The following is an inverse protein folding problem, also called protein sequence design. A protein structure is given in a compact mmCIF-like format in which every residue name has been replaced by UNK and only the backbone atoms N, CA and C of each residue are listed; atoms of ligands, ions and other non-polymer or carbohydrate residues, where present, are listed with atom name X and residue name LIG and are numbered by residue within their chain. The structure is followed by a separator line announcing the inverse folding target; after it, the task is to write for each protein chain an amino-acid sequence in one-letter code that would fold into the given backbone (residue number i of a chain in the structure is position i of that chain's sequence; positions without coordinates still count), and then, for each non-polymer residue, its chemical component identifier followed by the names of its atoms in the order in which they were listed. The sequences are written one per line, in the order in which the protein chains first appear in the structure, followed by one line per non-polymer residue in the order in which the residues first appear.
data_IF_545889117804
#
_entry.id   IF_545889117804
#
_cell.length_a   1.000
_cell.length_b   1.000
_cell.length_c   1.000
_cell.angle_alpha   90.00
_cell.angle_beta   90.00
_cell.angle_gamma   90.00
#
_symmetry.space_group_name_H-M   'P 1'
#
loop_
_entity.id
_entity.type
_entity.pdbx_description
1 polymer ?
#
# COMPACT_ATOMS: atom_id res chain seq x y z
N UNK A 1 -0.81 6.36 7.33
CA UNK A 1 -0.66 7.10 6.20
C UNK A 1 -2.24 8.03 5.94
N UNK A 2 -2.96 8.34 6.95
CA UNK A 2 -4.15 8.82 6.66
C UNK A 2 -4.08 10.53 6.89
N UNK A 3 -3.42 10.84 7.64
CA UNK A 3 -3.11 12.33 7.83
C UNK A 3 -1.53 12.74 6.49
N UNK A 4 -1.83 14.63 6.29
CA UNK A 4 -1.05 14.94 5.28
C UNK A 4 0.23 15.31 6.76
N UNK A 5 -0.12 15.89 7.48
CA UNK A 5 0.72 16.51 8.96
C UNK A 5 1.46 15.34 9.68
N UNK A 6 0.78 14.39 9.31
CA UNK A 6 1.81 13.19 10.09
C UNK A 6 2.94 12.57 9.20
N UNK A 7 3.17 12.62 7.78
CA UNK A 7 4.20 12.53 6.89
C UNK A 7 5.70 13.08 7.34
N UNK A 8 5.80 13.04 8.31
CA UNK A 8 7.08 13.73 8.87
C UNK A 8 8.41 13.07 8.62
N UNK A 9 9.59 13.75 8.54
CA UNK A 9 10.68 13.00 7.91
C UNK A 9 11.23 11.65 9.11
N UNK A 10 10.82 11.52 9.69
CA UNK A 10 11.49 10.72 10.93
C UNK A 10 10.79 8.90 10.74
N UNK A 11 9.57 9.43 11.53
CA UNK A 11 8.13 8.09 11.34
C UNK A 11 7.78 7.64 10.02
N UNK A 12 7.29 8.55 9.51
CA UNK A 12 7.07 8.28 8.30
C UNK A 12 7.61 7.60 7.28
N UNK A 13 9.02 8.33 7.17
CA UNK A 13 9.74 7.43 6.33
C UNK A 13 10.61 6.01 6.78
N UNK A 14 10.25 5.76 8.18
CA UNK A 14 11.06 4.54 8.39
C UNK A 14 9.70 3.57 8.95
N UNK A 15 8.88 3.77 9.40
CA UNK A 15 7.80 3.00 9.83
C UNK A 15 6.24 2.22 8.16
N UNK A 16 6.74 3.32 7.61
CA UNK A 16 5.66 2.62 6.38
C UNK A 16 6.24 1.91 5.45
N UNK A 17 7.90 2.17 5.31
CA UNK A 17 7.93 0.98 4.32
C UNK A 17 8.69 -0.50 4.94
N UNK A 18 8.60 -0.30 6.29
CA UNK A 18 9.01 -1.36 7.09
C UNK A 18 7.81 -1.96 7.43
N UNK A 19 6.33 -1.27 7.24
CA UNK A 19 5.21 -2.65 6.98
C UNK A 19 4.89 -2.74 5.94
N UNK A 20 4.98 -2.05 4.92
CA UNK A 20 4.19 -2.11 3.37
C UNK A 20 4.54 -3.45 2.90
N UNK A 21 6.37 -3.36 2.93
CA UNK A 21 7.16 -4.75 2.39
C UNK A 21 6.50 -6.19 2.59
N UNK A 22 5.66 -6.71 3.70
CA UNK A 22 5.37 -7.40 3.82
C UNK A 22 4.72 -8.31 3.10
N UNK A 23 3.30 -7.34 2.72
CA UNK A 23 2.79 -8.22 1.36
C UNK A 23 3.30 -8.44 -0.34
N UNK A 24 4.09 -7.36 -0.52
CA UNK A 24 5.15 -7.58 -1.94
C UNK A 24 5.81 -8.28 -1.58
N UNK A 25 6.55 -9.03 -0.83
CA UNK A 25 7.23 -10.06 -0.54
C UNK A 25 6.29 -11.54 -0.57
N UNK A 26 5.51 -11.16 0.01
CA UNK A 26 4.97 -12.86 0.37
C UNK A 26 3.91 -13.42 -0.80
N UNK A 27 3.80 -12.24 -1.77
CA UNK A 27 2.87 -12.23 -3.08
C UNK A 27 3.86 -12.26 -4.45
N UNK A 28 5.73 -11.62 -4.28
CA UNK A 28 6.04 -12.17 -4.89
C UNK A 28 6.69 -13.68 -4.96
N UNK A 29 6.99 -14.00 -3.47
CA UNK A 29 6.98 -15.41 -3.82
C UNK A 29 6.23 -16.36 -4.43
N UNK A 30 4.96 -16.28 -3.99
CA UNK A 30 3.65 -16.92 -4.79
C UNK A 30 4.32 -16.93 -6.77
N UNK A 31 4.22 -15.33 -6.66
CA UNK A 31 3.89 -15.08 -8.15
C UNK A 31 5.59 -15.67 -8.96
N UNK A 32 6.19 -15.76 -8.30
CA UNK A 32 7.80 -16.05 -8.90
C UNK A 32 7.81 -17.71 -8.91
N UNK A 33 7.34 -18.36 -7.64
CA UNK A 33 7.35 -20.15 -7.04
C UNK A 33 6.54 -20.61 -8.66
N UNK A 34 5.45 -19.86 -8.54
CA UNK A 34 4.61 -21.15 -9.40
C UNK A 34 4.25 -20.60 -10.66
N UNK A 35 4.42 -19.35 -11.01
CA UNK A 35 3.88 -18.74 -12.75
C UNK A 35 5.54 -17.74 -13.32
N UNK A 36 6.49 -18.01 -12.40
CA UNK A 36 7.56 -16.99 -12.96
C UNK A 36 7.49 -15.99 -13.64
N UNK A 37 6.14 -15.20 -12.82
CA UNK A 37 5.85 -13.54 -12.85
C UNK A 37 6.90 -12.42 -12.29
N UNK A 38 6.72 -11.45 -12.71
CA UNK A 38 7.52 -10.49 -12.19
C UNK A 38 7.10 -9.09 -11.44
N UNK A 39 5.85 -9.43 -11.32
CA UNK A 39 4.98 -8.56 -10.99
C UNK A 39 4.33 -8.57 -9.85
N UNK A 40 4.82 -9.73 -8.51
CA UNK A 40 3.55 -9.76 -7.40
C UNK A 40 4.17 -8.46 -6.25
N UNK A 41 5.14 -7.67 -6.65
CA UNK A 41 5.26 -6.83 -5.85
C UNK A 41 4.33 -5.07 -6.29
N UNK A 42 4.16 -4.94 -7.75
CA UNK A 42 3.49 -4.32 -8.45
C UNK A 42 1.84 -4.11 -7.81
N UNK A 43 1.57 -5.50 -7.99
CA UNK A 43 -0.06 -6.09 -8.07
C UNK A 43 -0.26 -5.86 -6.39
N UNK A 44 0.37 -5.96 -5.59
CA UNK A 44 0.18 -5.31 -3.83
C UNK A 44 0.03 -4.34 -3.64
N UNK A 45 0.64 -3.36 -4.50
CA UNK A 45 1.37 -1.72 -4.03
C UNK A 45 -0.42 -1.39 -4.73
N UNK A 46 -0.74 -1.77 -6.31
CA UNK A 46 -1.97 -0.89 -7.09
C UNK A 46 -2.73 -1.84 -6.34
N UNK A 47 -3.28 -3.03 -5.81
CA UNK A 47 -4.38 -2.98 -4.91
C UNK A 47 -4.45 -2.34 -3.13
N UNK A 48 -3.35 -1.82 -2.66
CA UNK A 48 -3.38 -1.19 -1.92
C UNK A 48 -4.00 0.23 -2.12
N UNK A 49 -3.11 1.06 -3.24
CA UNK A 49 -3.64 2.47 -3.66
C UNK A 49 -4.67 2.17 -3.74
N UNK A 50 -5.54 1.41 -4.85
CA UNK A 50 -7.32 1.93 -5.46
C UNK A 50 -7.54 1.71 -4.01
N UNK A 51 -7.56 0.34 -3.16
CA UNK A 51 -8.12 0.64 -1.62
C UNK A 51 -8.19 2.00 -1.37
N UNK A 52 -7.11 2.28 -0.77
CA UNK A 52 -7.02 3.40 0.03
C UNK A 52 -7.42 4.63 -1.33
N UNK A 53 -7.73 4.72 -2.12
CA UNK A 53 -8.22 6.06 -2.99
C UNK A 53 -9.83 6.08 -2.95
N UNK A 54 -10.33 5.17 -2.79
CA UNK A 54 -11.61 4.55 -2.79
C UNK A 54 -12.47 4.91 -1.46
N UNK A 55 -11.56 4.62 -0.69
CA UNK A 55 -11.53 4.74 1.42
C UNK A 55 -12.12 6.54 1.05
N UNK A 56 -10.15 7.11 0.75
CA UNK A 56 -10.59 8.85 0.60
C UNK A 56 -11.41 9.18 -0.13
N UNK A 57 -11.79 8.89 -1.30
CA UNK A 57 -12.90 9.72 -1.95
C UNK A 57 -14.43 9.20 -1.40
N UNK A 58 -14.67 8.03 -1.00
CA UNK A 58 -16.21 7.80 -0.30
C UNK A 58 -16.47 8.77 1.16
N UNK A 59 -15.86 7.62 1.89
CA UNK A 59 -15.91 7.73 3.21
C UNK A 59 -15.12 9.54 3.69
N UNK A 60 -14.14 10.22 3.51
CA UNK A 60 -13.49 11.20 3.62
C UNK A 60 -13.92 12.12 3.43
N UNK A 61 -14.19 12.25 1.82
CA UNK A 61 -14.16 13.57 1.44
C UNK A 61 -15.40 13.91 0.97
N UNK A 62 -16.38 12.52 0.81
CA UNK A 62 -17.87 13.22 0.48
C UNK A 62 -19.17 12.56 1.54
N UNK A 63 -18.70 11.49 2.40
CA UNK A 63 -19.45 11.64 3.68
C UNK A 63 -19.34 12.57 4.99
N UNK A 64 -17.84 12.15 5.21
CA UNK A 64 -17.12 13.93 6.76
C UNK A 64 -16.85 14.32 6.40
N UNK A 65 -16.93 14.91 5.28
CA UNK A 65 -16.88 16.58 4.71
C UNK A 65 -17.14 17.66 5.47
#
# INVERSE_FOLDING_TARGET
DFWLDWKDRQFWVTVTPIVEVMYPGAIMYYFWTFYRQPFGATLSITGLLVGKWITVLFAWYWWSN
#
